data_IF_337306778971
#
_entry.id   IF_337306778971
#
_cell.length_a   1.000
_cell.length_b   1.000
_cell.length_c   1.000
_cell.angle_alpha   90.00
_cell.angle_beta   90.00
_cell.angle_gamma   90.00
#
_symmetry.space_group_name_H-M   'P 1'
#
loop_
_entity.id
_entity.type
_entity.pdbx_description
1 polymer ?
#
# COMPACT_ATOMS: atom_id res chain seq x y z
N UNK A 1 -36.73 -48.27 -12.16
CA UNK A 1 -35.62 -47.86 -13.21
C UNK A 1 -35.27 -46.62 -13.34
N UNK A 2 -33.84 -46.38 -12.24
CA UNK A 2 -33.16 -44.66 -12.34
C UNK A 2 -33.07 -44.59 -13.57
N UNK A 3 -33.17 -43.32 -13.97
CA UNK A 3 -32.83 -42.84 -15.63
C UNK A 3 -31.36 -42.36 -15.02
N UNK A 4 -30.35 -42.89 -15.25
CA UNK A 4 -29.17 -42.47 -15.08
C UNK A 4 -29.10 -40.95 -16.52
N UNK A 5 -28.69 -40.26 -16.13
CA UNK A 5 -28.37 -38.56 -17.27
C UNK A 5 -27.10 -38.75 -17.67
N UNK A 6 -26.98 -38.71 -19.20
CA UNK A 6 -26.40 -38.87 -20.10
C UNK A 6 -25.29 -38.06 -19.67
N UNK A 7 -23.84 -38.67 -20.10
CA UNK A 7 -22.32 -37.89 -19.15
C UNK A 7 -21.44 -37.57 -20.64
N UNK A 8 -22.48 -37.53 -21.77
CA UNK A 8 -21.69 -37.83 -22.97
C UNK A 8 -21.05 -36.58 -24.01
N UNK A 9 -21.56 -35.10 -23.53
CA UNK A 9 -21.47 -33.93 -24.08
C UNK A 9 -20.14 -33.08 -23.64
N UNK A 10 -20.13 -32.86 -22.19
CA UNK A 10 -19.57 -32.11 -21.24
C UNK A 10 -18.20 -32.63 -20.86
N UNK A 11 -18.31 -33.91 -20.73
CA UNK A 11 -17.30 -35.41 -20.34
C UNK A 11 -16.08 -35.40 -21.54
N UNK A 12 -16.65 -35.17 -23.01
CA UNK A 12 -15.61 -35.26 -23.82
C UNK A 12 -15.37 -34.20 -24.43
N UNK A 13 -15.86 -33.17 -24.04
CA UNK A 13 -14.99 -31.66 -24.02
C UNK A 13 -14.17 -31.13 -23.21
N UNK A 14 -14.32 -31.50 -21.86
CA UNK A 14 -13.34 -31.87 -20.62
C UNK A 14 -12.38 -32.40 -21.41
N UNK A 15 -12.16 -33.74 -21.90
CA UNK A 15 -11.13 -34.44 -22.18
C UNK A 15 -10.67 -33.95 -23.21
N UNK A 16 -11.44 -33.13 -24.45
CA UNK A 16 -10.37 -32.10 -25.56
C UNK A 16 -9.52 -31.58 -25.12
N UNK A 17 -10.17 -30.36 -24.25
CA UNK A 17 -9.68 -29.56 -23.35
C UNK A 17 -8.30 -29.87 -22.87
N UNK A 18 -8.45 -30.96 -21.73
CA UNK A 18 -7.16 -31.64 -21.16
C UNK A 18 -6.44 -31.92 -22.30
N UNK A 19 -6.24 -32.35 -22.94
CA UNK A 19 -5.58 -33.15 -24.15
C UNK A 19 -4.91 -32.20 -24.58
N UNK A 20 -5.83 -30.61 -25.04
CA UNK A 20 -4.41 -29.64 -25.74
C UNK A 20 -4.42 -28.91 -24.73
N UNK A 21 -4.57 -28.81 -23.36
CA UNK A 21 -3.81 -27.95 -22.16
C UNK A 21 -3.15 -28.71 -21.59
N UNK A 22 -3.16 -30.27 -21.91
CA UNK A 22 -1.71 -31.01 -21.51
C UNK A 22 -0.44 -30.96 -22.70
N UNK A 23 -0.85 -30.69 -23.93
CA UNK A 23 0.17 -30.30 -24.89
C UNK A 23 1.28 -28.71 -24.75
N UNK A 24 0.41 -27.94 -23.83
CA UNK A 24 1.04 -26.50 -23.74
C UNK A 24 1.48 -26.48 -22.25
N UNK A 25 0.87 -27.00 -21.24
CA UNK A 25 1.18 -26.60 -19.69
C UNK A 25 0.87 -28.15 -19.14
N UNK A 26 1.75 -29.19 -18.95
CA UNK A 26 1.36 -30.76 -18.75
C UNK A 26 1.62 -30.50 -17.02
N UNK A 27 2.38 -29.73 -16.33
CA UNK A 27 2.50 -29.79 -14.92
C UNK A 27 1.10 -29.34 -14.18
N UNK A 28 0.22 -28.69 -14.64
CA UNK A 28 -0.73 -27.91 -14.51
C UNK A 28 -2.28 -28.36 -14.72
N UNK A 29 -2.11 -29.41 -15.67
CA UNK A 29 -3.22 -29.72 -16.93
C UNK A 29 -4.33 -30.19 -15.91
N UNK A 30 -4.64 -30.59 -14.66
CA UNK A 30 -5.85 -30.97 -13.92
C UNK A 30 -6.47 -29.58 -13.38
N UNK A 31 -5.26 -28.47 -13.28
CA UNK A 31 -6.52 -27.75 -12.22
C UNK A 31 -6.35 -26.94 -13.37
N UNK A 32 -6.24 -27.06 -14.56
CA UNK A 32 -6.46 -25.45 -15.13
C UNK A 32 -7.67 -26.24 -15.96
N UNK A 33 -7.31 -27.53 -16.32
CA UNK A 33 -8.56 -27.67 -16.81
C UNK A 33 -10.19 -27.83 -16.11
N UNK A 34 -9.79 -27.96 -15.02
CA UNK A 34 -10.74 -28.11 -13.83
C UNK A 34 -11.43 -26.54 -13.07
N UNK A 35 -10.24 -25.82 -13.49
CA UNK A 35 -10.85 -24.07 -13.54
C UNK A 35 -11.32 -23.48 -14.84
N UNK A 36 -11.28 -23.47 -15.97
CA UNK A 36 -11.72 -23.84 -17.22
C UNK A 36 -12.92 -24.54 -16.98
N UNK A 37 -13.07 -25.90 -16.89
CA UNK A 37 -14.79 -26.59 -17.15
C UNK A 37 -15.63 -26.01 -15.73
N UNK A 38 -15.32 -25.40 -14.58
CA UNK A 38 -15.75 -25.47 -13.53
C UNK A 38 -16.66 -24.05 -13.53
N UNK A 39 -16.35 -23.26 -14.20
CA UNK A 39 -16.39 -21.95 -14.43
C UNK A 39 -17.48 -21.52 -15.77
N UNK A 40 -17.02 -22.41 -16.86
CA UNK A 40 -17.68 -22.28 -18.18
C UNK A 40 -19.01 -23.15 -18.16
N UNK A 41 -19.78 -22.56 -19.45
CA UNK A 41 -20.96 -23.65 -19.84
C UNK A 41 -20.16 -24.69 -20.86
N UNK A 42 -20.52 -25.05 -21.94
CA UNK A 42 -20.19 -26.34 -23.12
C UNK A 42 -20.05 -25.49 -24.01
N UNK A 43 -20.75 -24.07 -24.04
CA UNK A 43 -20.71 -23.53 -25.47
C UNK A 43 -19.04 -22.84 -25.31
N UNK A 44 -19.12 -21.69 -24.21
CA UNK A 44 -17.72 -21.25 -24.39
C UNK A 44 -16.68 -22.26 -24.18
N UNK A 45 -16.87 -23.70 -23.69
CA UNK A 45 -15.80 -24.88 -23.78
C UNK A 45 -15.28 -24.78 -24.90
N UNK A 46 -16.50 -24.72 -26.18
CA UNK A 46 -16.59 -25.53 -27.33
C UNK A 46 -16.05 -24.07 -28.42
N UNK A 47 -16.18 -22.56 -27.65
CA UNK A 47 -15.66 -21.12 -27.91
C UNK A 47 -14.26 -21.22 -27.99
N UNK A 48 -13.32 -21.93 -26.93
CA UNK A 48 -12.05 -21.99 -26.38
C UNK A 48 -11.63 -23.01 -27.30
N UNK A 49 -12.24 -24.14 -27.79
CA UNK A 49 -11.33 -25.18 -28.27
C UNK A 49 -11.40 -24.92 -29.70
N UNK A 50 -12.59 -24.13 -30.26
CA UNK A 50 -12.41 -23.68 -31.58
C UNK A 50 -10.97 -22.48 -31.90
N UNK A 51 -11.08 -21.60 -30.55
CA UNK A 51 -10.06 -20.57 -30.78
C UNK A 51 -8.76 -20.52 -29.95
N UNK A 52 -7.53 -21.23 -30.54
CA UNK A 52 -6.63 -21.17 -29.95
C UNK A 52 -5.75 -20.11 -29.20
N UNK A 53 -6.08 -19.04 -30.10
CA UNK A 53 -5.63 -17.31 -29.24
C UNK A 53 -6.77 -17.21 -28.05
N UNK A 54 -8.07 -17.31 -27.86
CA UNK A 54 -8.87 -17.35 -26.70
C UNK A 54 -8.26 -18.54 -25.83
N UNK A 55 -7.91 -19.37 -26.44
CA UNK A 55 -7.26 -20.68 -25.11
C UNK A 55 -6.12 -20.10 -24.53
N UNK A 56 -4.97 -19.91 -25.46
CA UNK A 56 -3.97 -19.40 -24.53
C UNK A 56 -4.61 -18.29 -23.86
N UNK A 57 -5.28 -16.73 -24.16
CA UNK A 57 -5.81 -15.69 -23.45
C UNK A 57 -5.87 -16.38 -21.62
N UNK A 58 -7.09 -17.36 -21.79
CA UNK A 58 -7.52 -18.07 -20.94
C UNK A 58 -6.76 -18.87 -19.91
N UNK A 59 -5.89 -19.55 -20.79
CA UNK A 59 -4.65 -20.42 -20.39
C UNK A 59 -3.77 -19.40 -19.24
N UNK A 60 -3.60 -18.15 -19.59
CA UNK A 60 -2.41 -17.37 -19.27
C UNK A 60 -3.53 -16.89 -17.50
N UNK A 61 -5.15 -16.26 -18.30
CA UNK A 61 -5.62 -15.56 -16.69
C UNK A 61 -5.13 -16.65 -15.68
N UNK A 62 -5.97 -18.16 -15.99
CA UNK A 62 -6.42 -19.26 -14.98
C UNK A 62 -4.70 -19.49 -14.54
N UNK A 63 -3.39 -19.83 -15.01
CA UNK A 63 -2.40 -19.92 -14.78
C UNK A 63 -1.52 -18.35 -13.47
N UNK A 64 -1.85 -17.20 -14.12
CA UNK A 64 -1.91 -15.74 -13.68
C UNK A 64 -2.40 -16.13 -12.06
N UNK A 65 -3.91 -16.10 -11.99
CA UNK A 65 -4.62 -16.83 -10.83
C UNK A 65 -4.17 -17.85 -10.09
N UNK A 66 -3.50 -18.57 -10.33
CA UNK A 66 -3.29 -19.90 -9.50
C UNK A 66 -2.00 -19.35 -8.91
N UNK A 67 -1.02 -18.55 -9.56
CA UNK A 67 0.50 -18.14 -9.53
C UNK A 67 0.11 -17.63 -8.21
N UNK A 68 -1.14 -16.56 -8.37
CA UNK A 68 -0.86 -15.51 -7.43
C UNK A 68 -1.91 -16.55 -5.79
N UNK A 69 -2.71 -17.43 -6.02
CA UNK A 69 -2.63 -17.93 -5.12
C UNK A 69 -1.63 -18.50 -4.29
N UNK A 70 -0.02 -19.40 -4.75
CA UNK A 70 0.58 -19.71 -3.94
C UNK A 70 1.54 -18.45 -3.03
N UNK A 71 1.17 -18.57 -1.87
CA UNK A 71 2.65 -17.29 -1.17
C UNK A 71 3.85 -17.50 -1.68
N UNK A 72 4.30 -18.84 -1.95
CA UNK A 72 5.97 -19.35 -1.59
C UNK A 72 6.34 -18.72 -3.17
N UNK A 73 5.35 -18.27 -4.57
CA UNK A 73 5.68 -17.32 -5.74
C UNK A 73 5.78 -16.27 -5.56
N UNK A 74 5.05 -15.69 -4.48
CA UNK A 74 5.16 -14.27 -4.25
C UNK A 74 6.26 -13.89 -3.30
N UNK A 75 6.68 -15.18 -2.11
CA UNK A 75 7.66 -14.67 -1.49
C UNK A 75 9.48 -14.79 -2.08
N UNK A 76 9.41 -15.54 -3.41
CA UNK A 76 10.54 -16.07 -4.25
C UNK A 76 10.52 -14.23 -5.24
N UNK A 77 9.42 -14.08 -5.88
CA UNK A 77 9.28 -12.88 -6.75
C UNK A 77 9.73 -11.59 -5.82
N UNK A 78 9.18 -11.65 -4.47
CA UNK A 78 9.82 -10.41 -3.39
C UNK A 78 11.23 -10.23 -3.05
N UNK A 79 11.71 -11.28 -2.86
CA UNK A 79 13.43 -11.49 -3.02
C UNK A 79 14.32 -11.13 -4.50
N UNK A 80 13.59 -11.37 -4.93
CA UNK A 80 13.99 -11.59 -6.36
C UNK A 80 13.69 -9.59 -6.81
N UNK A 81 12.74 -9.00 -6.52
CA UNK A 81 12.38 -7.83 -6.75
C UNK A 81 12.97 -6.90 -5.74
N UNK A 82 13.30 -7.16 -4.67
CA UNK A 82 13.81 -6.59 -3.74
C UNK A 82 15.51 -6.42 -3.83
N UNK A 83 15.96 -7.49 -4.61
CA UNK A 83 17.83 -7.21 -5.10
C UNK A 83 17.94 -6.25 -6.03
N UNK A 84 16.95 -6.63 -7.26
CA UNK A 84 16.63 -6.03 -8.67
C UNK A 84 16.72 -4.29 -8.07
N UNK A 85 15.67 -3.99 -7.08
CA UNK A 85 15.11 -2.31 -6.81
C UNK A 85 16.77 -2.01 -5.76
N UNK A 86 17.06 -3.52 -5.60
CA UNK A 86 18.38 -2.25 -3.92
C UNK A 86 19.25 -1.56 -5.49
N UNK A 87 19.05 -2.39 -6.57
CA UNK A 87 20.49 -1.81 -7.37
C UNK A 87 19.97 -0.73 -8.06
N UNK A 88 19.20 -0.22 -7.79
CA UNK A 88 18.85 1.29 -8.27
C UNK A 88 18.27 2.24 -7.95
N UNK A 89 17.44 1.94 -6.46
CA UNK A 89 17.06 2.65 -5.67
C UNK A 89 17.70 2.28 -4.05
N UNK A 90 18.73 2.65 -3.40
CA UNK A 90 19.04 1.83 -2.06
C UNK A 90 18.28 2.76 -0.51
N UNK A 91 17.68 3.84 -0.78
CA UNK A 91 17.24 4.86 0.31
C UNK A 91 15.72 4.29 0.36
N UNK A 92 14.81 4.23 -0.55
CA UNK A 92 13.77 3.69 -0.35
C UNK A 92 13.75 2.31 -1.08
N UNK A 93 14.19 1.38 -1.13
CA UNK A 93 13.97 0.24 -1.32
C UNK A 93 13.04 -0.78 -1.06
N UNK A 94 13.02 -0.96 0.41
CA UNK A 94 12.16 -1.49 0.89
C UNK A 94 10.49 -1.06 0.94
N UNK A 95 10.28 0.15 0.78
CA UNK A 95 9.27 0.72 0.68
C UNK A 95 8.86 0.74 -1.11
N UNK A 96 9.35 1.05 -1.91
CA UNK A 96 9.47 0.62 -3.64
C UNK A 96 9.12 -0.82 -3.74
N UNK A 97 9.54 -1.71 -3.16
CA UNK A 97 9.36 -2.91 -3.46
C UNK A 97 8.58 -3.32 -2.75
N UNK A 98 7.88 -3.25 -1.44
CA UNK A 98 6.60 -3.17 -0.93
C UNK A 98 5.57 -2.94 -1.89
N UNK A 99 5.53 -1.43 -2.74
CA UNK A 99 4.46 -1.02 -3.46
C UNK A 99 4.80 -1.96 -4.66
N UNK A 100 5.44 -1.85 -5.26
CA UNK A 100 5.83 -2.80 -5.87
C UNK A 100 5.33 -4.58 -6.32
N UNK A 101 5.61 -4.60 -4.90
CA UNK A 101 4.71 -6.42 -4.39
C UNK A 101 2.88 -5.98 -4.12
N UNK A 102 2.53 -4.71 -4.52
CA UNK A 102 1.26 -5.13 -4.60
C UNK A 102 0.60 -5.26 -5.85
N UNK A 103 1.41 -5.54 -7.09
CA UNK A 103 1.24 -5.51 -7.89
C UNK A 103 1.03 -6.94 -8.66
N UNK A 104 0.18 -7.25 -9.41
CA UNK A 104 -0.46 -8.62 -10.22
C UNK A 104 1.01 -9.33 -10.31
N UNK A 105 1.11 -10.77 -9.63
CA UNK A 105 2.37 -11.14 -9.87
C UNK A 105 2.61 -11.44 -11.94
N UNK A 106 1.57 -11.46 -12.25
CA UNK A 106 2.32 -10.88 -13.91
C UNK A 106 3.27 -9.89 -13.90
N UNK A 107 2.49 -8.93 -13.67
CA UNK A 107 3.57 -7.56 -13.95
C UNK A 107 4.45 -7.43 -13.09
N UNK A 108 5.06 -8.44 -11.75
CA UNK A 108 6.06 -8.05 -11.16
C UNK A 108 6.65 -8.67 -12.29
N UNK A 109 6.52 -10.12 -12.67
CA UNK A 109 7.40 -10.90 -13.05
C UNK A 109 8.10 -10.37 -14.38
N UNK A 110 6.78 -9.49 -15.55
CA UNK A 110 7.16 -8.99 -16.37
C UNK A 110 8.03 -7.76 -16.21
N UNK A 111 7.99 -6.92 -14.84
CA UNK A 111 9.17 -5.88 -14.61
C UNK A 111 10.35 -6.45 -14.15
N UNK A 112 10.69 -7.69 -13.87
CA UNK A 112 11.72 -8.54 -13.16
C UNK A 112 12.47 -8.85 -14.54
N UNK A 113 11.82 -9.35 -15.61
CA UNK A 113 12.61 -9.20 -17.08
C UNK A 113 12.68 -8.70 -18.18
N UNK A 114 12.49 -7.08 -17.78
CA UNK A 114 12.37 -5.94 -18.50
C UNK A 114 13.22 -4.87 -17.34
N UNK A 115 14.49 -4.86 -17.55
CA UNK A 115 15.03 -3.50 -16.82
C UNK A 115 14.86 -2.25 -16.70
N UNK A 116 14.25 -1.65 -18.11
CA UNK A 116 14.00 -0.70 -18.75
C UNK A 116 12.52 -0.60 -17.87
N UNK A 117 11.44 -1.22 -17.68
CA UNK A 117 10.16 -1.31 -17.42
C UNK A 117 10.32 -1.16 -15.64
N UNK A 118 11.36 -2.04 -15.16
CA UNK A 118 11.39 -1.98 -13.85
C UNK A 118 11.85 -0.72 -13.23
N UNK A 119 13.03 0.28 -13.77
CA UNK A 119 13.24 1.17 -13.84
C UNK A 119 12.25 2.47 -14.04
N UNK A 120 11.29 1.76 -14.73
CA UNK A 120 10.71 3.26 -14.67
C UNK A 120 9.67 3.11 -13.89
N UNK A 121 9.53 2.21 -13.11
CA UNK A 121 8.34 1.59 -12.40
C UNK A 121 8.82 1.77 -11.13
N UNK A 122 10.33 1.68 -10.61
CA UNK A 122 10.68 2.33 -9.35
C UNK A 122 10.72 3.53 -9.13
N UNK A 123 11.08 4.43 -10.52
CA UNK A 123 10.72 6.10 -10.32
C UNK A 123 10.00 6.46 -10.23
N UNK A 124 8.89 5.87 -10.67
CA UNK A 124 7.37 6.24 -10.66
C UNK A 124 7.04 6.14 -9.29
N UNK A 125 7.17 4.63 -8.84
CA UNK A 125 6.83 4.97 -7.01
C UNK A 125 7.12 5.02 -6.46
N UNK A 126 8.96 5.79 -6.39
CA UNK A 126 9.34 6.08 -5.62
C UNK A 126 8.43 7.92 -5.65
N UNK A 127 8.93 8.53 -6.97
CA UNK A 127 8.10 9.73 -6.96
C UNK A 127 6.38 9.49 -6.27
N UNK A 128 5.57 8.35 -6.17
CA UNK A 128 4.40 7.94 -5.85
C UNK A 128 4.62 8.29 -4.05
N UNK A 129 5.44 7.16 -3.48
CA UNK A 129 6.21 7.15 -2.36
C UNK A 129 6.36 8.65 -1.78
N UNK A 130 7.13 9.19 -2.64
CA UNK A 130 7.70 10.99 -2.22
C UNK A 130 6.52 12.19 -2.22
N UNK A 131 5.56 11.91 -3.17
CA UNK A 131 4.41 12.47 -3.02
C UNK A 131 3.75 11.75 -2.07
N UNK A 132 3.17 10.54 -1.19
CA UNK A 132 2.70 10.24 -0.31
C UNK A 132 3.29 10.47 1.06
N UNK A 133 4.42 10.07 1.18
CA UNK A 133 5.06 11.27 2.48
C UNK A 133 4.75 12.92 1.93
N UNK A 134 5.30 13.43 0.96
CA UNK A 134 4.83 14.80 1.00
C UNK A 134 3.30 15.14 1.21
N UNK A 135 2.26 14.14 0.63
CA UNK A 135 0.89 14.39 1.03
C UNK A 135 0.60 14.11 2.81
N UNK A 136 1.51 13.09 3.03
CA UNK A 136 1.34 13.42 4.74
C UNK A 136 2.56 14.66 5.41
N UNK A 137 3.48 14.43 5.19
CA UNK A 137 4.27 16.00 4.95
C UNK A 137 3.90 17.44 4.82
N UNK A 138 2.97 17.45 3.53
CA UNK A 138 2.79 18.08 3.68
C UNK A 138 1.90 19.01 5.04
N UNK A 139 1.65 18.08 5.89
CA UNK A 139 1.44 18.19 7.39
C UNK A 139 2.09 17.86 8.07
N UNK A 140 3.68 17.47 7.81
CA UNK A 140 4.64 17.44 8.88
C UNK A 140 5.80 17.68 8.80
N UNK A 141 6.28 18.31 7.24
CA UNK A 141 7.89 18.53 7.33
C UNK A 141 7.95 20.47 6.97
N UNK A 142 6.60 20.99 6.09
CA UNK A 142 6.56 22.05 6.20
C UNK A 142 5.59 22.53 7.63
N UNK A 143 4.88 21.79 7.93
CA UNK A 143 4.02 21.87 9.67
C UNK A 143 5.26 21.61 10.54
N UNK A 144 6.29 21.38 10.36
CA UNK A 144 7.29 21.46 11.60
C UNK A 144 7.92 22.78 11.33
N UNK A 145 8.30 22.80 10.28
CA UNK A 145 8.92 24.29 10.15
C UNK A 145 8.30 25.44 10.42
N UNK A 146 7.03 25.88 10.04
CA UNK A 146 5.78 26.47 9.80
C UNK A 146 5.32 26.70 11.67
N UNK A 147 5.29 25.15 12.39
CA UNK A 147 5.20 25.25 13.49
C UNK A 147 6.51 26.01 14.68
N UNK A 148 7.38 25.87 14.26
CA UNK A 148 8.94 26.08 14.81
C UNK A 148 8.91 27.31 14.61
N UNK A 149 8.44 28.16 13.65
CA UNK A 149 8.50 29.85 13.03
C UNK A 149 7.38 29.96 14.31
N UNK A 150 6.00 29.78 14.21
CA UNK A 150 5.00 29.66 14.87
C UNK A 150 5.13 29.57 16.93
N UNK A 151 6.37 28.75 16.93
CA UNK A 151 6.71 28.39 18.39
C UNK A 151 7.67 29.48 19.14
N UNK A 152 8.61 30.12 17.93
CA UNK A 152 9.15 31.24 18.43
C UNK A 152 8.59 32.34 18.81
N UNK A 153 7.56 32.79 17.83
CA UNK A 153 6.62 33.76 17.71
C UNK A 153 5.83 33.43 18.96
N UNK A 154 5.03 32.29 19.77
CA UNK A 154 4.69 32.19 20.71
C UNK A 154 5.02 32.55 22.03
N UNK A 155 6.49 32.13 22.01
CA UNK A 155 8.30 31.93 22.84
C UNK A 155 8.11 33.47 23.52
N UNK A 156 8.26 34.18 22.10
CA UNK A 156 8.50 35.54 22.13
C UNK A 156 7.02 36.27 22.76
N UNK A 157 5.95 35.98 23.01
CA UNK A 157 5.11 36.75 23.68
C UNK A 157 4.97 36.11 24.86
N UNK A 158 5.28 34.68 25.06
CA UNK A 158 4.85 34.45 26.87
C UNK A 158 6.58 35.26 27.40
N UNK A 159 7.66 34.88 26.93
CA UNK A 159 8.56 35.45 27.95
C UNK A 159 8.87 36.76 28.49
N UNK A 160 8.45 37.83 28.10
CA UNK A 160 7.60 38.88 28.30
C UNK A 160 6.83 39.32 29.39
N UNK A 161 5.88 37.84 29.23
CA UNK A 161 4.86 37.47 30.32
C UNK A 161 5.06 37.02 31.53
N UNK A 162 5.51 35.87 31.81
CA UNK A 162 5.98 34.80 31.97
C UNK A 162 7.46 33.85 31.44
N UNK A 163 8.78 34.37 31.92
CA UNK A 163 9.80 34.51 31.46
C UNK A 163 9.91 32.72 31.58
N UNK A 164 9.59 32.62 33.35
CA UNK A 164 10.15 30.86 33.69
C UNK A 164 9.33 29.68 33.21
N UNK A 165 8.42 30.29 32.87
CA UNK A 165 7.06 29.10 32.47
C UNK A 165 7.10 29.02 30.98
N UNK A 166 7.48 29.69 30.36
CA UNK A 166 7.41 30.58 28.66
C UNK A 166 8.15 28.98 28.08
N UNK A 167 9.16 28.45 28.22
CA UNK A 167 9.61 27.27 27.22
C UNK A 167 8.32 25.80 27.52
N UNK A 168 7.39 25.59 28.45
CA UNK A 168 6.83 24.77 28.94
C UNK A 168 5.11 24.95 27.92
N UNK A 169 5.14 26.30 28.59
CA UNK A 169 3.95 27.22 28.03
C UNK A 169 3.76 26.67 26.40
N UNK A 170 5.03 27.14 25.47
CA UNK A 170 5.25 26.76 24.06
C UNK A 170 5.17 25.81 23.91
N UNK A 171 6.01 24.72 24.46
CA UNK A 171 5.70 23.36 24.50
C UNK A 171 4.90 22.77 24.42
N UNK A 172 3.68 23.43 25.62
CA UNK A 172 1.97 22.75 25.35
C UNK A 172 1.06 23.32 24.20
N UNK A 173 1.47 24.60 24.07
CA UNK A 173 0.70 24.99 22.97
C UNK A 173 1.20 24.23 21.56
N UNK A 174 2.14 23.98 21.35
CA UNK A 174 2.58 23.75 19.91
C UNK A 174 2.43 21.96 20.22
N UNK A 175 1.39 21.12 20.82
CA UNK A 175 0.68 19.81 20.70
C UNK A 175 -0.29 20.22 20.12
N UNK A 176 -1.07 21.71 19.80
CA UNK A 176 -1.83 21.80 19.05
C UNK A 176 -1.93 21.44 17.76
N UNK A 177 -3.41 21.33 17.30
CA UNK A 177 -3.26 21.50 15.59
C UNK A 177 -2.25 22.61 15.23
N UNK A 178 -1.78 22.76 13.73
CA UNK A 178 -1.39 24.36 13.42
C UNK A 178 -2.05 24.75 12.74
N UNK A 179 -3.69 24.56 12.73
CA UNK A 179 -4.71 25.35 12.01
C UNK A 179 -5.20 26.12 13.14
N UNK A 180 -5.41 25.58 14.29
CA UNK A 180 -5.46 26.18 15.91
C UNK A 180 -4.79 27.40 16.36
N UNK A 181 -3.53 26.82 16.01
CA UNK A 181 -2.44 27.77 16.53
C UNK A 181 -2.12 29.09 15.59
N UNK A 182 -2.21 28.73 14.41
CA UNK A 182 -2.65 30.09 13.54
C UNK A 182 -3.62 30.96 14.09
N UNK A 183 -4.71 30.23 14.46
CA UNK A 183 -5.99 31.14 14.91
C UNK A 183 -5.60 31.65 16.10
N UNK A 184 -5.32 31.07 17.42
CA UNK A 184 -4.49 31.26 18.93
C UNK A 184 -3.71 32.46 18.00
N UNK A 185 -2.63 32.34 17.56
CA UNK A 185 -1.77 33.38 17.14
C UNK A 185 -2.43 34.96 16.90
N UNK A 186 -3.39 34.86 15.72
CA UNK A 186 -4.24 35.62 14.98
C UNK A 186 -5.42 36.49 15.76
N UNK A 187 -5.74 35.61 17.15
CA UNK A 187 -6.91 35.92 18.46
C UNK A 187 -6.32 36.36 19.65
N UNK A 188 -5.71 37.86 20.36
CA UNK A 188 -4.76 37.12 20.94
C UNK A 188 -6.08 36.87 22.66
N UNK A 189 -7.27 37.56 22.37
CA UNK A 189 -8.58 36.76 23.56
C UNK A 189 -8.22 35.50 23.84
N UNK A 190 -8.01 34.54 22.55
CA UNK A 190 -8.02 33.09 22.52
C UNK A 190 -6.34 32.67 23.01
N UNK A 191 -5.51 33.14 22.66
CA UNK A 191 -4.07 33.23 22.94
C UNK A 191 -4.20 33.02 24.56
N UNK A 192 -4.97 34.64 25.49
CA UNK A 192 -4.83 34.75 27.03
C UNK A 192 -5.35 33.28 27.86
N UNK A 193 -6.45 32.84 26.83
CA UNK A 193 -7.49 31.43 27.40
C UNK A 193 -6.82 30.05 27.43
N UNK A 194 -5.74 30.27 26.09
CA UNK A 194 -5.27 28.98 26.03
C UNK A 194 -3.77 28.96 26.74
N UNK A 195 -3.17 29.91 27.20
CA UNK A 195 -2.15 29.97 27.94
C UNK A 195 -2.83 29.96 29.35
N UNK A 196 -3.48 30.26 30.10
CA UNK A 196 -4.47 30.28 31.01
C UNK A 196 -4.69 29.08 31.44
N UNK A 197 -5.56 28.28 30.74
CA UNK A 197 -5.29 26.61 30.64
C UNK A 197 -4.38 26.03 30.53
N UNK A 198 -3.08 26.34 29.74
CA UNK A 198 -1.62 25.39 29.66
C UNK A 198 -1.37 26.02 31.51
N UNK A 199 -1.34 27.07 31.66
CA UNK A 199 -0.54 27.23 32.97
C UNK A 199 -1.58 26.69 34.26
N UNK A 200 -2.94 26.62 33.97
CA UNK A 200 -3.67 25.88 35.41
C UNK A 200 -3.24 24.30 35.16
N UNK A 201 -3.17 23.98 34.24
CA UNK A 201 -1.83 22.33 33.89
C UNK A 201 -0.39 22.11 34.17
N UNK A 202 -0.07 22.81 34.09
CA UNK A 202 1.25 23.19 34.52
C UNK A 202 1.25 23.53 36.14
N UNK A 203 0.48 24.36 36.52
CA UNK A 203 0.37 23.99 37.90
C UNK A 203 -0.39 22.64 38.79
N UNK A 204 -1.26 22.10 38.37
CA UNK A 204 -2.18 20.95 38.46
C UNK A 204 -1.20 19.85 38.85
N UNK A 205 0.43 19.89 37.42
CA UNK A 205 1.01 18.78 37.29
C UNK A 205 2.65 19.12 37.83
N UNK A 206 2.25 20.36 38.89
CA UNK A 206 3.19 20.06 40.07
C UNK A 206 2.99 19.95 40.99
N UNK A 207 1.93 19.75 41.34
CA UNK A 207 1.28 18.99 43.20
C UNK A 207 1.03 17.65 43.28
N UNK A 208 1.77 16.47 42.38
CA UNK A 208 1.84 15.54 42.79
C UNK A 208 3.00 15.11 43.64
N UNK A 209 2.49 14.83 45.05
CA UNK A 209 3.78 15.01 45.86
C UNK A 209 4.16 13.34 45.69
N UNK A 210 5.67 12.88 45.20
CA UNK A 210 5.98 11.85 45.18
C UNK A 210 5.64 10.71 45.72
N UNK A 211 5.25 9.26 45.27
CA UNK A 211 4.28 8.65 46.01
C UNK A 211 5.10 8.23 47.27
N UNK A 212 4.59 8.49 48.32
CA UNK A 212 5.22 7.70 49.73
C UNK A 212 5.34 5.91 49.84
#
# INVERSE_FOLDING_TARGET
MENEPLPETREVLCQHLRAKVRYLHPALVDQITDALTTTRSNKEIIDLLTSDTLLEDSLEKVIVSFTEQTPEVRESLGVALFQAVSQLEQELCAQVTGMLLELPVSSVTRLLSDRNLLMEAVKKSREEYLNFIQGKEGSTSTLSREKEEVGEVIYEKLVDTYPTEAPKLTGMLLQMEYKDLVRVIAEPDLFRKKVELALSVLRAGRDLPPPV
#
